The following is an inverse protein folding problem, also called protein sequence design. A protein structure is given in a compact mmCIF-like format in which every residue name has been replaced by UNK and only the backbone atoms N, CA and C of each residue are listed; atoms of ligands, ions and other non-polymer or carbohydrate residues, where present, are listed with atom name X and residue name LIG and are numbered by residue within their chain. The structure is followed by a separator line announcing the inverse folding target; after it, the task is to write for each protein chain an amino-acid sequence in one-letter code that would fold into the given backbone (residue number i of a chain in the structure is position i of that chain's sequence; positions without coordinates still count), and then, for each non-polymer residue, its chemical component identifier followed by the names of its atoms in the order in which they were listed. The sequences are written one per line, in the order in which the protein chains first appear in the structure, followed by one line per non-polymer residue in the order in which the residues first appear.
data_IF_297906174631
#
_entry.id   IF_297906174631
#
_cell.length_a   1.000
_cell.length_b   1.000
_cell.length_c   1.000
_cell.angle_alpha   90.00
_cell.angle_beta   90.00
_cell.angle_gamma   90.00
#
_symmetry.space_group_name_H-M   'P 1'
#
loop_
_entity.id
_entity.type
_entity.pdbx_description
1 polymer ?
#
# COMPACT_ATOMS: atom_id res chain seq x y z
N UNK A 1 5.39 62.54 -20.11
CA UNK A 1 6.31 61.17 -19.79
C UNK A 1 5.25 60.39 -19.94
N UNK A 2 5.50 59.25 -20.47
CA UNK A 2 4.83 57.60 -21.41
C UNK A 2 4.28 57.29 -20.51
N UNK A 3 2.78 56.70 -20.04
CA UNK A 3 1.71 55.75 -19.50
C UNK A 3 2.61 54.14 -19.56
N UNK A 4 3.16 53.33 -19.01
CA UNK A 4 2.93 52.25 -19.48
C UNK A 4 2.54 51.38 -18.32
N UNK A 5 1.73 50.62 -18.40
CA UNK A 5 0.66 49.54 -17.28
C UNK A 5 1.65 48.28 -17.93
N UNK A 6 1.87 47.35 -17.04
CA UNK A 6 2.20 46.25 -16.99
C UNK A 6 1.45 45.54 -16.51
N UNK A 7 0.47 44.85 -17.61
CA UNK A 7 -0.51 43.69 -17.85
C UNK A 7 -0.12 42.68 -18.55
N UNK A 8 -0.24 41.57 -18.85
CA UNK A 8 -0.63 40.44 -19.53
C UNK A 8 0.54 38.91 -19.15
N UNK A 9 0.69 37.60 -18.53
CA UNK A 9 -1.06 37.13 -18.04
C UNK A 9 -0.28 35.37 -18.32
N UNK A 10 -0.68 34.33 -17.68
CA UNK A 10 -0.52 32.80 -17.76
C UNK A 10 0.61 32.71 -17.84
N UNK A 11 0.62 31.33 -17.19
CA UNK A 11 -0.44 30.11 -17.49
C UNK A 11 0.60 28.54 -16.40
N UNK A 12 -0.13 28.37 -15.38
CA UNK A 12 -0.41 26.87 -15.51
C UNK A 12 0.55 26.07 -15.37
N UNK A 13 -0.41 24.97 -15.07
CA UNK A 13 0.50 23.21 -14.46
C UNK A 13 1.93 23.14 -13.79
N UNK A 14 1.19 22.62 -12.52
CA UNK A 14 1.97 21.33 -12.19
C UNK A 14 2.92 20.68 -12.57
N UNK A 15 3.78 20.99 -11.50
CA UNK A 15 4.89 20.70 -11.11
C UNK A 15 4.80 18.71 -10.64
N UNK A 16 4.96 18.09 -11.41
CA UNK A 16 5.00 16.85 -11.96
C UNK A 16 5.80 16.14 -10.47
N UNK A 17 4.61 15.69 -9.74
CA UNK A 17 5.21 14.63 -9.56
C UNK A 17 6.68 13.60 -9.82
N UNK A 18 7.68 13.67 -9.67
CA UNK A 18 9.14 13.40 -9.70
C UNK A 18 10.12 12.78 -8.24
N UNK A 19 9.25 12.26 -7.33
CA UNK A 19 9.69 11.70 -6.27
C UNK A 19 9.82 10.33 -6.16
N UNK A 20 10.24 9.04 -7.30
CA UNK A 20 10.70 7.84 -7.39
C UNK A 20 9.28 7.27 -6.37
N UNK A 21 8.50 6.75 -7.64
CA UNK A 21 7.77 5.33 -7.24
C UNK A 21 8.94 4.29 -7.89
N UNK A 22 9.66 3.90 -6.42
CA UNK A 22 10.42 3.31 -6.62
C UNK A 22 9.99 1.97 -7.00
N UNK A 23 9.65 1.53 -8.18
CA UNK A 23 9.65 -0.16 -8.16
C UNK A 23 10.44 -0.77 -7.39
N UNK A 24 9.74 -0.97 -6.12
CA UNK A 24 10.35 -2.21 -5.08
C UNK A 24 9.78 -3.30 -6.28
N UNK A 25 10.94 -4.11 -7.16
CA UNK A 25 11.14 -5.08 -8.08
C UNK A 25 11.48 -5.86 -6.67
N UNK A 26 10.75 -6.59 -6.14
CA UNK A 26 10.67 -7.62 -5.03
C UNK A 26 11.16 -8.81 -5.98
N UNK A 27 12.13 -9.19 -6.61
CA UNK A 27 13.10 -10.60 -6.94
C UNK A 27 12.02 -11.55 -6.67
N UNK A 28 10.88 -12.01 -7.47
CA UNK A 28 10.86 -13.60 -7.64
C UNK A 28 11.78 -14.59 -7.29
N UNK A 29 11.67 -14.92 -6.65
CA UNK A 29 11.80 -16.27 -6.01
C UNK A 29 11.07 -17.25 -5.62
N UNK A 30 10.77 -18.31 -6.33
CA UNK A 30 9.61 -19.60 -5.74
C UNK A 30 10.28 -19.84 -5.13
N UNK A 31 9.68 -20.39 -4.43
CA UNK A 31 9.45 -21.71 -2.87
C UNK A 31 8.01 -21.38 -2.65
N UNK A 32 7.40 -22.50 -2.57
CA UNK A 32 6.29 -23.03 -1.93
C UNK A 32 5.53 -22.00 -0.61
N UNK A 33 4.70 -21.05 -1.50
CA UNK A 33 3.56 -20.48 -0.78
C UNK A 33 3.93 -19.83 0.56
N UNK A 34 5.48 -19.43 1.12
CA UNK A 34 5.93 -18.58 2.06
C UNK A 34 5.76 -17.45 1.44
N UNK A 35 4.66 -16.25 2.66
CA UNK A 35 4.55 -15.59 2.48
C UNK A 35 5.54 -14.90 3.05
N UNK A 36 6.13 -13.43 2.26
CA UNK A 36 7.22 -12.73 2.54
C UNK A 36 6.92 -11.71 2.97
N UNK A 37 7.20 -11.10 3.99
CA UNK A 37 6.74 -9.44 4.55
C UNK A 37 7.97 -8.54 4.05
N UNK A 38 7.59 -7.17 3.66
CA UNK A 38 8.49 -6.11 3.57
C UNK A 38 9.65 -6.21 5.14
N UNK A 39 10.92 -6.03 4.55
CA UNK A 39 12.12 -5.88 5.66
C UNK A 39 10.96 -4.88 6.86
N UNK A 40 10.87 -3.66 5.91
CA UNK A 40 10.82 -2.13 6.57
C UNK A 40 9.58 -2.08 7.51
N UNK A 41 8.95 -4.05 7.53
CA UNK A 41 7.68 -3.98 7.92
C UNK A 41 7.81 -4.23 9.30
N UNK A 42 8.47 -5.80 8.77
CA UNK A 42 8.87 -6.81 10.14
C UNK A 42 9.27 -6.94 11.55
N UNK A 43 9.75 -5.72 11.58
CA UNK A 43 10.41 -5.32 12.63
C UNK A 43 9.06 -4.89 13.17
N UNK A 44 8.02 -4.09 13.39
CA UNK A 44 7.42 -3.71 13.72
C UNK A 44 6.25 -4.63 14.33
N UNK A 45 6.17 -5.10 15.89
CA UNK A 45 5.45 -5.91 16.21
C UNK A 45 4.21 -6.07 16.09
N UNK A 46 3.57 -4.61 15.90
CA UNK A 46 2.30 -3.70 16.07
C UNK A 46 1.75 -4.72 14.55
N UNK A 47 2.74 -4.71 13.57
CA UNK A 47 2.21 -5.13 12.45
C UNK A 47 1.70 -5.86 12.12
N UNK A 48 2.11 -7.20 12.54
CA UNK A 48 2.01 -8.65 13.12
C UNK A 48 0.25 -8.61 13.32
N UNK A 49 -0.50 -8.11 13.51
CA UNK A 49 -1.49 -8.18 14.12
C UNK A 49 -2.52 -8.12 12.37
N UNK A 50 -1.72 -7.23 11.49
CA UNK A 50 -2.76 -7.18 10.20
C UNK A 50 -2.15 -8.32 9.37
N UNK A 51 -0.67 -8.59 9.34
CA UNK A 51 -0.50 -9.51 8.59
C UNK A 51 -0.63 -10.87 8.94
N UNK A 52 -0.72 -11.09 10.41
CA UNK A 52 -1.44 -12.53 10.57
C UNK A 52 -2.92 -12.72 9.89
N UNK A 53 -3.33 -12.15 10.32
CA UNK A 53 -4.99 -11.97 9.73
C UNK A 53 -5.08 -12.28 8.27
N UNK A 54 -4.05 -11.25 7.38
CA UNK A 54 -4.26 -11.54 6.18
C UNK A 54 -3.56 -12.64 5.60
N UNK A 55 -2.82 -13.35 6.50
CA UNK A 55 -1.47 -14.39 6.21
C UNK A 55 -2.43 -15.54 6.03
N UNK A 56 -3.62 -15.52 7.18
CA UNK A 56 -5.23 -16.29 6.93
C UNK A 56 -6.29 -16.62 6.32
N UNK A 57 -5.73 -15.55 5.16
CA UNK A 57 -7.10 -15.68 4.55
C UNK A 57 -6.49 -15.57 2.99
N UNK A 58 -5.33 -15.06 2.91
CA UNK A 58 -4.29 -15.61 1.76
C UNK A 58 -4.10 -17.37 1.49
N UNK A 59 -4.55 -18.05 2.59
CA UNK A 59 -4.59 -19.46 2.82
C UNK A 59 -5.39 -20.40 2.21
N UNK A 60 -7.05 -19.20 1.92
CA UNK A 60 -8.16 -19.96 1.35
C UNK A 60 -8.26 -19.65 -0.09
N UNK A 61 -7.17 -18.61 -1.27
CA UNK A 61 -7.27 -17.89 -2.00
C UNK A 61 -5.74 -18.56 -2.84
N UNK A 62 -6.42 -19.34 -3.95
CA UNK A 62 -5.77 -20.00 -4.51
C UNK A 62 -4.70 -18.96 -6.04
N UNK A 63 -5.58 -17.81 -6.31
CA UNK A 63 -5.12 -17.12 -7.23
C UNK A 63 -4.17 -15.92 -6.81
N UNK A 64 -3.18 -16.37 -7.41
CA UNK A 64 -1.56 -15.85 -6.96
C UNK A 64 -1.61 -14.54 -6.73
N UNK A 65 -2.58 -14.00 -8.21
CA UNK A 65 -2.95 -12.13 -8.69
C UNK A 65 -3.39 -12.04 -7.90
N UNK A 66 -4.59 -11.66 -7.29
CA UNK A 66 -5.26 -11.33 -6.65
C UNK A 66 -4.40 -11.61 -4.51
N UNK A 67 -3.88 -12.57 -4.69
CA UNK A 67 -2.93 -12.38 -2.95
C UNK A 67 -1.88 -11.61 -3.11
N UNK A 68 -0.75 -11.57 -4.82
CA UNK A 68 -0.65 -10.37 -4.92
C UNK A 68 -1.24 -8.63 -4.70
N UNK A 69 -2.10 -8.57 -4.95
CA UNK A 69 -3.00 -7.63 -4.99
C UNK A 69 -3.32 -7.30 -3.11
N UNK A 70 -3.85 -8.15 -2.71
CA UNK A 70 -4.13 -8.56 -1.66
C UNK A 70 -2.67 -7.96 -0.35
N UNK A 71 -1.42 -8.31 -0.95
CA UNK A 71 -0.38 -8.09 -0.06
C UNK A 71 0.22 -6.73 -0.38
N UNK A 72 0.06 -6.23 -1.38
CA UNK A 72 0.19 -4.88 -2.02
C UNK A 72 -0.73 -3.58 -1.33
N UNK A 73 -1.86 -4.14 -1.22
CA UNK A 73 -2.87 -3.30 -0.24
C UNK A 73 -2.35 -3.16 0.91
N UNK A 74 -2.41 -4.21 1.63
CA UNK A 74 -1.62 -4.20 3.02
C UNK A 74 -0.89 -3.66 3.68
N UNK A 75 0.74 -3.81 2.81
CA UNK A 75 1.42 -3.61 2.69
C UNK A 75 1.60 -1.35 2.79
N UNK A 76 0.73 -1.28 1.72
CA UNK A 76 0.52 -0.30 1.77
C UNK A 76 -0.70 0.54 3.17
N UNK A 77 -1.28 -0.11 3.51
CA UNK A 77 -1.84 0.15 4.60
C UNK A 77 -1.12 0.47 5.84
N UNK A 78 -0.04 -1.05 6.11
CA UNK A 78 0.59 -0.53 6.84
C UNK A 78 1.77 0.28 6.78
N UNK A 79 2.09 0.85 6.08
CA UNK A 79 2.99 1.98 5.59
C UNK A 79 2.27 3.61 5.62
N UNK A 80 1.07 3.72 5.98
CA UNK A 80 0.48 4.36 6.39
C UNK A 80 0.40 4.72 7.54
N UNK A 81 0.57 3.76 8.67
CA UNK A 81 0.68 3.78 9.98
C UNK A 81 2.30 3.76 10.51
N UNK A 82 2.77 4.07 9.74
CA UNK A 82 4.20 4.06 10.03
C UNK A 82 4.47 5.78 9.84
N UNK A 83 5.23 6.35 11.12
CA UNK A 83 5.65 7.55 11.27
C UNK A 83 7.61 7.22 11.19
N UNK A 84 8.54 7.58 10.46
CA UNK A 84 9.90 7.30 10.93
C UNK A 84 10.46 5.49 11.11
N UNK A 85 10.88 5.76 12.22
CA UNK A 85 11.18 4.16 12.94
C UNK A 85 9.48 3.95 14.13
N UNK A 86 8.55 4.29 14.44
CA UNK A 86 7.97 3.94 14.82
C UNK A 86 6.47 3.31 14.06
N UNK A 87 5.62 2.34 14.37
CA UNK A 87 4.34 2.05 13.82
C UNK A 87 3.13 2.35 14.86
N UNK A 88 2.27 2.74 14.56
CA UNK A 88 1.08 3.55 15.16
C UNK A 88 -0.23 2.29 15.68
N UNK A 89 -0.45 1.67 16.58
CA UNK A 89 -0.72 0.54 16.94
C UNK A 89 -2.56 0.97 17.02
N UNK A 90 -2.67 1.84 17.13
CA UNK A 90 -4.41 2.58 16.96
C UNK A 90 -4.72 2.31 15.29
N UNK A 91 -3.53 3.03 14.50
CA UNK A 91 -3.58 2.78 13.40
C UNK A 91 -4.00 1.56 12.63
N UNK A 92 -2.90 0.72 12.88
CA UNK A 92 -2.82 -0.21 12.71
C UNK A 92 -4.84 -1.33 12.34
N UNK A 93 -4.37 -1.35 14.20
CA UNK A 93 -6.07 -1.55 14.26
C UNK A 93 -7.49 -1.17 13.78
N UNK A 94 -7.11 0.24 13.19
CA UNK A 94 -8.23 0.57 12.25
C UNK A 94 -7.91 0.54 10.57
N UNK A 95 -6.54 -0.22 10.08
CA UNK A 95 -6.59 -0.55 9.18
C UNK A 95 -6.93 -1.83 8.88
N UNK A 96 -7.02 -2.87 9.96
CA UNK A 96 -7.59 -4.02 10.03
C UNK A 96 -9.16 -4.19 8.98
N UNK A 97 -10.33 -3.87 10.29
CA UNK A 97 -11.61 -3.29 9.00
C UNK A 97 -11.83 -3.00 7.40
N UNK A 98 -10.49 -2.12 7.44
CA UNK A 98 -10.56 -1.90 5.93
C UNK A 98 -9.84 -3.11 4.97
N UNK A 99 -8.65 -3.79 5.27
CA UNK A 99 -8.34 -4.73 4.52
C UNK A 99 -8.92 -5.91 4.40
N UNK A 100 -9.73 -6.47 5.24
CA UNK A 100 -10.76 -7.58 5.69
C UNK A 100 -11.83 -6.69 4.39
N UNK A 101 -12.37 -5.87 4.38
CA UNK A 101 -13.12 -5.22 3.21
C UNK A 101 -12.69 -5.76 1.90
N UNK A 102 -11.68 -5.08 1.99
CA UNK A 102 -10.78 -5.51 0.75
C UNK A 102 -10.41 -6.40 -0.12
N UNK A 103 -10.36 -7.76 0.88
CA UNK A 103 -10.22 -8.85 0.79
C UNK A 103 -11.56 -9.32 0.17
N UNK A 104 -12.36 -9.03 1.10
CA UNK A 104 -13.80 -9.79 0.81
C UNK A 104 -14.64 -8.98 -0.71
N UNK A 105 -14.20 -7.92 -1.06
CA UNK A 105 -14.96 -7.06 -2.53
C UNK A 105 -13.63 -8.38 -3.50
N UNK A 106 -12.32 -8.37 -3.65
CA UNK A 106 -11.83 -9.39 -4.63
C UNK A 106 -12.42 -10.87 -4.28
N UNK A 107 -12.56 -11.87 -3.01
CA UNK A 107 -13.05 -12.49 -3.20
C UNK A 107 -14.18 -12.18 -4.24
N UNK A 108 -15.03 -11.78 -3.69
CA UNK A 108 -16.65 -11.79 -4.48
C UNK A 108 -16.40 -11.25 -6.28
N UNK A 109 -15.40 -10.68 -6.50
CA UNK A 109 -15.19 -10.34 -8.00
C UNK A 109 -14.34 -11.20 -8.62
N UNK A 110 -14.00 -12.53 -8.32
CA UNK A 110 -13.50 -13.63 -8.65
C UNK A 110 -14.78 -14.53 -8.44
N UNK A 111 -15.83 -14.86 -8.03
CA UNK A 111 -17.46 -15.50 -8.64
C UNK A 111 -18.30 -15.13 -9.36
N UNK A 112 -17.86 -13.73 -9.96
CA UNK A 112 -18.59 -13.50 -11.03
C UNK A 112 -18.16 -13.51 -12.05
#
# INVERSE_FOLDING_TARGET
MRCTPIIVFLSALALNSCLARARFSSEKSLDDGVIVWPIDLIHFPQAYTLMHKVEKRLECISDEETRSRIMDYTVDELRKCKLDFQMCELCVLRSIPYTMSFISSQQNQQRH
#
